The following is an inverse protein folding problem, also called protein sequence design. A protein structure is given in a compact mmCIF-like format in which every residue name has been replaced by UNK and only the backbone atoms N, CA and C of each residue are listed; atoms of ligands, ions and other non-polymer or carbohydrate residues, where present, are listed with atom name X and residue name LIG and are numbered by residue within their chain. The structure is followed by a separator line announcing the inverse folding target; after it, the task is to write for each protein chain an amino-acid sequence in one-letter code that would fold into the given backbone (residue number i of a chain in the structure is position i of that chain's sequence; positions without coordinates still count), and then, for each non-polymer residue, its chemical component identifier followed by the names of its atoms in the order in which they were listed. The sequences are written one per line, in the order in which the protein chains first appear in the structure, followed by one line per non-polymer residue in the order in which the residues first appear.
data_IF_535355668961
#
_entry.id   IF_535355668961
#
_cell.length_a   1.000
_cell.length_b   1.000
_cell.length_c   1.000
_cell.angle_alpha   90.00
_cell.angle_beta   90.00
_cell.angle_gamma   90.00
#
_symmetry.space_group_name_H-M   'P 1'
#
loop_
_entity.id
_entity.type
_entity.pdbx_description
1 polymer ?
#
# COMPACT_ATOMS: atom_id res chain seq x y z
N UNK A 1 -15.72 12.45 -9.89
CA UNK A 1 -15.49 12.40 -9.31
C UNK A 1 -15.96 10.69 -8.36
N UNK A 2 -17.70 10.91 -8.73
CA UNK A 2 -18.23 9.95 -7.75
C UNK A 2 -17.99 8.75 -9.38
N UNK A 3 -18.30 8.73 -10.32
CA UNK A 3 -18.15 7.86 -11.70
C UNK A 3 -16.81 7.59 -12.41
N UNK A 4 -15.44 8.32 -12.02
CA UNK A 4 -14.54 8.07 -12.32
C UNK A 4 -13.76 6.79 -12.97
N UNK A 5 -14.32 5.86 -12.55
CA UNK A 5 -14.07 4.33 -12.91
C UNK A 5 -14.96 3.78 -13.98
N UNK A 6 -16.13 4.26 -14.19
CA UNK A 6 -17.23 4.39 -15.36
C UNK A 6 -16.42 5.02 -17.01
N UNK A 7 -15.43 5.95 -16.61
CA UNK A 7 -14.70 6.63 -17.47
C UNK A 7 -14.58 5.27 -18.37
N UNK A 8 -14.15 5.08 -19.93
CA UNK A 8 -13.84 4.47 -20.61
C UNK A 8 -12.28 4.64 -20.45
N UNK A 9 -11.35 3.81 -20.30
CA UNK A 9 -10.35 3.96 -20.61
C UNK A 9 -9.29 4.37 -21.58
N UNK A 10 -9.76 5.14 -22.57
CA UNK A 10 -9.26 5.43 -23.95
C UNK A 10 -7.42 6.34 -23.89
N UNK A 11 -6.97 5.72 -24.35
CA UNK A 11 -5.55 6.61 -24.03
C UNK A 11 -5.28 7.16 -22.51
N UNK A 12 -5.05 6.19 -21.71
CA UNK A 12 -4.74 6.37 -20.42
C UNK A 12 -5.81 7.46 -19.63
N UNK A 13 -6.73 8.01 -20.15
CA UNK A 13 -7.70 8.87 -19.41
C UNK A 13 -8.26 8.34 -18.08
N UNK A 14 -9.02 7.09 -18.24
CA UNK A 14 -9.56 6.35 -17.12
C UNK A 14 -8.77 6.00 -16.35
N UNK A 15 -7.25 6.09 -15.96
CA UNK A 15 -6.12 5.58 -15.43
C UNK A 15 -5.55 7.46 -14.73
N UNK A 16 -5.75 8.74 -15.58
CA UNK A 16 -5.63 9.74 -15.04
C UNK A 16 -6.80 10.19 -14.22
N UNK A 17 -7.75 9.51 -14.51
CA UNK A 17 -8.98 10.96 -13.72
C UNK A 17 -9.30 9.65 -12.38
N UNK A 18 -9.11 8.49 -12.23
CA UNK A 18 -8.59 7.38 -11.26
C UNK A 18 -7.82 8.27 -10.08
N UNK A 19 -6.71 8.32 -10.59
CA UNK A 19 -5.94 9.27 -9.63
C UNK A 19 -6.06 10.78 -9.26
N UNK A 20 -6.35 11.61 -10.22
CA UNK A 20 -6.73 12.74 -10.00
C UNK A 20 -8.30 12.55 -9.06
N UNK A 21 -8.66 11.80 -8.88
CA UNK A 21 -10.09 11.89 -7.96
C UNK A 21 -10.10 12.49 -6.30
N UNK A 22 -8.97 11.94 -5.77
CA UNK A 22 -9.23 12.72 -4.92
C UNK A 22 -8.53 14.05 -4.61
N UNK A 23 -7.87 14.54 -5.96
CA UNK A 23 -6.98 15.90 -5.79
C UNK A 23 -8.56 16.68 -5.90
N UNK A 24 -9.34 16.00 -6.66
CA UNK A 24 -10.55 16.99 -7.37
C UNK A 24 -11.27 17.75 -6.16
N UNK A 25 -11.07 17.48 -5.30
CA UNK A 25 -11.62 18.51 -3.53
C UNK A 25 -10.69 19.84 -3.47
N UNK A 26 -9.98 19.36 -4.56
CA UNK A 26 -8.73 21.02 -4.54
C UNK A 26 -10.12 22.37 -4.81
N UNK A 27 -10.10 21.62 -6.01
CA UNK A 27 -11.78 22.76 -6.86
C UNK A 27 -12.25 23.30 -5.68
N UNK A 28 -12.88 22.71 -4.57
CA UNK A 28 -14.04 22.95 -3.41
C UNK A 28 -13.70 24.55 -3.27
N UNK A 29 -12.27 24.68 -2.20
CA UNK A 29 -11.95 26.39 -1.97
C UNK A 29 -12.07 26.89 -3.33
N UNK A 30 -11.78 26.92 -4.11
CA UNK A 30 -11.52 27.49 -5.24
C UNK A 30 -13.16 28.13 -5.47
N UNK A 31 -13.72 27.07 -5.67
CA UNK A 31 -14.99 27.49 -6.16
C UNK A 31 -15.91 28.35 -5.18
N UNK A 32 -16.08 28.44 -4.18
CA UNK A 32 -15.92 28.72 -2.67
C UNK A 32 -15.96 30.22 -2.98
N UNK A 33 -14.37 30.59 -3.16
CA UNK A 33 -14.34 31.67 -2.94
C UNK A 33 -14.82 32.47 -4.50
N UNK A 34 -15.22 31.48 -5.58
CA UNK A 34 -16.18 32.36 -6.82
C UNK A 34 -17.08 32.71 -6.24
N UNK A 35 -17.59 31.86 -5.13
CA UNK A 35 -19.14 31.46 -4.90
C UNK A 35 -19.41 32.51 -3.94
N UNK A 36 -18.25 32.95 -2.81
CA UNK A 36 -18.76 34.21 -2.12
C UNK A 36 -18.52 35.18 -3.06
N UNK A 37 -17.43 35.53 -3.83
CA UNK A 37 -17.58 37.20 -4.97
C UNK A 37 -18.73 36.89 -5.67
N UNK A 38 -19.48 36.32 -5.75
CA UNK A 38 -20.48 36.22 -6.73
C UNK A 38 -21.53 36.91 -6.07
N UNK A 39 -21.65 36.76 -4.56
CA UNK A 39 -22.90 36.96 -3.35
C UNK A 39 -24.09 36.69 -3.68
N UNK A 40 -23.93 35.31 -4.37
CA UNK A 40 -25.07 34.77 -4.78
C UNK A 40 -25.35 33.24 -3.85
N UNK A 41 -26.41 33.61 -3.20
CA UNK A 41 -26.83 32.40 -2.26
C UNK A 41 -26.93 31.03 -3.19
N UNK A 42 -27.53 31.02 -4.32
CA UNK A 42 -27.66 30.23 -5.35
C UNK A 42 -26.37 29.50 -5.69
N UNK A 43 -24.96 30.01 -5.95
CA UNK A 43 -24.04 29.65 -6.41
C UNK A 43 -23.17 29.13 -5.16
N UNK A 44 -23.77 29.49 -3.64
CA UNK A 44 -22.91 29.02 -2.27
C UNK A 44 -24.00 27.74 -1.85
N UNK A 45 -25.02 27.33 -2.75
CA UNK A 45 -26.26 26.07 -2.13
C UNK A 45 -25.81 25.62 -3.57
N UNK A 46 -25.32 25.42 -4.59
CA UNK A 46 -25.00 24.58 -5.54
C UNK A 46 -23.91 24.23 -5.37
N UNK A 47 -22.34 24.70 -4.11
CA UNK A 47 -21.23 24.32 -3.70
C UNK A 47 -21.73 23.27 -3.08
N UNK A 48 -22.42 22.64 -2.26
CA UNK A 48 -22.83 21.85 -1.60
C UNK A 48 -22.77 20.57 -2.21
N UNK A 49 -23.30 20.27 -3.56
CA UNK A 49 -23.32 18.74 -4.22
C UNK A 49 -21.79 18.49 -3.92
N UNK A 50 -20.81 19.54 -4.88
CA UNK A 50 -19.40 18.67 -5.28
C UNK A 50 -19.14 18.47 -3.53
N UNK A 51 -19.14 19.13 -2.92
CA UNK A 51 -18.45 18.80 -1.24
C UNK A 51 -18.95 18.07 -0.89
N UNK A 52 -20.38 17.65 -0.46
CA UNK A 52 -20.39 16.82 -0.03
C UNK A 52 -20.26 15.44 -0.64
N UNK A 53 -20.14 15.39 -1.75
CA UNK A 53 -19.94 14.24 -2.98
C UNK A 53 -18.85 13.74 -3.12
N UNK A 54 -17.40 14.86 -2.63
CA UNK A 54 -16.33 14.55 -2.72
C UNK A 54 -15.96 13.93 -0.64
N UNK A 55 -16.55 14.63 0.32
CA UNK A 55 -16.68 14.26 1.42
C UNK A 55 -17.17 13.11 1.81
N UNK A 56 -18.18 12.21 1.19
CA UNK A 56 -18.97 11.44 1.06
C UNK A 56 -18.39 10.09 0.48
N UNK A 57 -16.87 10.47 -0.81
CA UNK A 57 -16.41 9.49 -1.27
C UNK A 57 -15.47 9.25 -0.37
N UNK A 58 -14.18 10.72 -0.41
CA UNK A 58 -13.04 10.32 0.32
C UNK A 58 -13.12 10.60 1.97
N UNK A 59 -13.88 11.25 2.12
CA UNK A 59 -14.21 11.48 3.93
C UNK A 59 -13.82 10.25 5.17
N UNK A 60 -13.81 8.77 4.61
CA UNK A 60 -14.06 8.09 5.18
C UNK A 60 -12.19 7.73 5.41
N UNK A 61 -11.93 8.05 3.97
CA UNK A 61 -10.43 7.35 3.68
C UNK A 61 -9.59 8.59 4.32
N UNK A 62 -9.81 9.54 4.99
CA UNK A 62 -9.16 10.64 5.70
C UNK A 62 -9.27 10.94 7.15
N UNK A 63 -10.40 9.99 7.90
CA UNK A 63 -10.59 9.74 9.07
C UNK A 63 -9.00 9.18 9.66
N UNK A 64 -8.47 10.01 10.63
CA UNK A 64 -7.09 8.95 11.70
C UNK A 64 -8.09 7.61 11.79
N UNK A 65 -6.99 6.70 11.58
CA UNK A 65 -6.89 5.16 12.29
C UNK A 65 -6.87 5.43 13.85
N UNK A 66 -6.26 6.49 14.16
CA UNK A 66 -5.97 6.61 16.18
C UNK A 66 -7.02 6.97 16.61
N UNK A 67 -8.12 7.34 16.16
CA UNK A 67 -9.92 7.95 16.54
C UNK A 67 -10.07 6.49 16.51
N UNK A 68 -9.93 5.65 15.88
CA UNK A 68 -10.80 3.76 15.61
C UNK A 68 -9.97 2.45 16.18
N UNK A 69 -8.71 3.05 15.83
CA UNK A 69 -8.05 1.64 16.20
C UNK A 69 -8.08 0.85 17.32
N UNK A 70 -8.33 -0.26 17.22
CA UNK A 70 -8.49 -1.27 18.41
C UNK A 70 -7.14 -1.18 19.17
N UNK A 71 -7.47 -1.21 20.69
CA UNK A 71 -6.21 -1.08 21.75
C UNK A 71 -4.73 -2.39 21.06
N UNK A 72 -3.78 -1.86 21.14
CA UNK A 72 -2.98 -2.39 20.85
C UNK A 72 -2.88 -4.40 22.20
N UNK A 73 -3.16 -5.66 21.17
CA UNK A 73 -3.37 -6.53 21.86
C UNK A 73 -1.81 -7.01 22.78
N UNK A 74 -2.45 -8.10 24.05
CA UNK A 74 -1.14 -8.79 24.15
C UNK A 74 -0.08 -8.83 23.38
N UNK A 75 0.18 -9.19 21.88
CA UNK A 75 0.72 -9.70 21.26
C UNK A 75 0.70 -8.95 20.07
N UNK A 76 1.38 -8.33 19.14
CA UNK A 76 1.25 -7.74 18.37
C UNK A 76 2.50 -8.13 16.70
N UNK A 77 2.51 -8.19 15.89
CA UNK A 77 3.48 -7.98 14.51
C UNK A 77 3.47 -6.68 13.94
N UNK A 78 4.46 -5.76 13.94
CA UNK A 78 5.03 -4.96 13.11
C UNK A 78 5.71 -5.17 12.04
N UNK A 79 5.41 -4.80 10.71
CA UNK A 79 5.15 -5.31 9.39
C UNK A 79 5.89 -3.76 8.77
N UNK A 80 6.69 -3.78 8.02
CA UNK A 80 7.15 -2.73 7.31
C UNK A 80 7.55 -2.91 5.83
N UNK A 81 7.03 -2.08 4.54
CA UNK A 81 7.48 -2.49 3.46
C UNK A 81 7.79 -1.92 2.52
N UNK A 82 9.06 -1.76 1.62
CA UNK A 82 8.72 -0.20 0.79
C UNK A 82 9.87 -0.54 -0.42
N UNK A 83 9.21 0.02 -1.47
CA UNK A 83 10.55 -0.15 -2.92
C UNK A 83 11.41 0.34 -2.66
N UNK A 84 12.74 0.42 -2.38
CA UNK A 84 13.84 0.71 -2.14
C UNK A 84 14.78 1.89 -3.22
N UNK A 85 14.02 1.69 -4.64
CA UNK A 85 14.25 2.33 -5.73
C UNK A 85 16.08 1.55 -6.11
N UNK A 86 16.09 1.09 -7.39
CA UNK A 86 16.45 -0.03 -7.68
C UNK A 86 18.43 1.33 -8.08
N UNK A 87 19.11 0.47 -7.76
CA UNK A 87 20.22 0.93 -8.38
C UNK A 87 20.77 2.64 -7.10
N UNK A 88 20.00 2.48 -6.03
CA UNK A 88 20.55 3.69 -5.50
C UNK A 88 21.94 3.39 -4.15
N UNK A 89 22.18 1.66 -4.34
CA UNK A 89 22.95 1.43 -3.56
C UNK A 89 22.56 1.29 -1.52
N UNK A 90 21.11 2.09 -1.61
CA UNK A 90 20.55 1.86 -0.14
C UNK A 90 19.80 1.04 0.46
N UNK A 91 20.02 0.12 0.10
CA UNK A 91 18.72 -1.32 0.10
C UNK A 91 19.02 -1.94 1.77
N UNK A 92 20.63 -1.84 2.16
CA UNK A 92 20.73 -2.29 3.33
C UNK A 92 20.64 -1.02 4.33
N UNK A 93 20.64 -0.53 4.26
CA UNK A 93 20.32 1.23 5.27
C UNK A 93 19.12 1.20 4.96
N UNK A 94 18.45 1.19 4.01
CA UNK A 94 16.12 1.10 4.33
C UNK A 94 16.34 0.25 5.37
N UNK A 95 16.57 -1.35 5.20
CA UNK A 95 16.41 -2.50 6.04
C UNK A 95 16.79 -2.43 7.14
N UNK A 96 18.41 -1.22 8.01
CA UNK A 96 18.20 -1.36 8.78
C UNK A 96 17.60 -0.44 9.35
N UNK A 97 16.98 0.68 9.07
CA UNK A 97 16.38 2.08 9.57
C UNK A 97 14.91 1.39 9.83
N UNK A 98 14.12 0.42 8.89
CA UNK A 98 12.97 -0.30 9.27
C UNK A 98 13.01 -0.86 10.17
N UNK A 99 13.83 -1.99 10.63
CA UNK A 99 14.47 -2.27 11.54
C UNK A 99 14.57 -1.85 12.84
N UNK A 100 15.25 -0.66 12.88
CA UNK A 100 15.05 -0.18 13.94
C UNK A 100 14.32 0.58 14.19
N UNK A 101 13.29 0.96 13.71
CA UNK A 101 12.00 1.59 13.84
C UNK A 101 10.96 0.22 14.36
N UNK A 102 11.71 -0.46 14.62
CA UNK A 102 11.16 -2.20 14.90
C UNK A 102 10.05 -3.17 14.43
N UNK A 103 10.29 -3.12 13.15
CA UNK A 103 9.70 -3.76 12.36
C UNK A 103 10.02 -5.28 12.53
N UNK A 104 9.56 -6.01 12.84
CA UNK A 104 9.08 -7.84 13.08
C UNK A 104 9.37 -8.69 11.62
N UNK A 105 9.00 -7.76 10.74
CA UNK A 105 8.51 -8.64 9.19
C UNK A 105 9.11 -7.25 8.38
N UNK A 106 9.58 -6.99 7.49
CA UNK A 106 10.23 -6.08 6.47
C UNK A 106 10.21 -7.26 5.24
N UNK A 107 9.49 -6.19 4.20
CA UNK A 107 9.39 -6.46 2.93
C UNK A 107 9.80 -5.48 2.20
N UNK A 108 11.09 -5.79 0.90
CA UNK A 108 11.65 -4.76 0.11
C UNK A 108 11.05 -5.47 -1.40
N UNK A 109 11.13 -4.20 -2.18
CA UNK A 109 10.88 -4.39 -3.54
C UNK A 109 12.09 -3.18 -3.97
N UNK A 110 11.87 -4.01 -5.38
CA UNK A 110 13.27 -3.08 -6.32
C UNK A 110 14.16 -4.17 -6.39
N UNK A 111 14.99 -4.84 -5.50
CA UNK A 111 16.01 -5.63 -5.00
C UNK A 111 16.36 -6.31 -6.80
N UNK A 112 17.76 -6.08 -6.60
CA UNK A 112 18.96 -6.78 -7.22
C UNK A 112 19.53 -7.75 -6.89
N UNK A 113 20.06 -8.86 -7.30
CA UNK A 113 20.92 -9.74 -6.49
C UNK A 113 21.86 -9.53 -5.14
N UNK A 114 22.89 -8.32 -5.78
CA UNK A 114 23.72 -7.82 -5.08
C UNK A 114 22.93 -6.82 -3.95
N UNK A 115 21.88 -6.17 -4.47
CA UNK A 115 21.26 -5.42 -2.95
C UNK A 115 20.31 -6.62 -1.85
N UNK A 116 19.55 -7.68 -2.43
CA UNK A 116 19.56 -8.80 -2.07
C UNK A 116 20.78 -9.50 -0.52
N UNK A 117 21.32 -9.54 -1.14
CA UNK A 117 22.39 -10.26 -0.44
C UNK A 117 23.45 -9.19 0.45
N UNK A 118 23.26 -8.00 0.35
CA UNK A 118 23.51 -6.88 1.09
C UNK A 118 22.81 -6.88 2.59
N UNK A 119 21.23 -6.51 2.10
CA UNK A 119 20.03 -6.78 2.89
C UNK A 119 20.22 -8.14 4.20
N UNK A 120 20.55 -9.04 3.53
CA UNK A 120 20.27 -10.83 3.97
C UNK A 120 21.38 -10.19 4.82
N UNK A 121 22.58 -10.04 4.58
CA UNK A 121 23.96 -9.88 5.15
C UNK A 121 23.82 -8.80 6.33
N UNK A 122 23.22 -7.76 6.12
CA UNK A 122 22.83 -6.37 7.09
C UNK A 122 21.95 -7.23 8.49
N UNK A 123 21.17 -8.00 8.06
CA UNK A 123 19.94 -8.03 8.39
C UNK A 123 19.96 -9.37 9.28
N UNK A 124 21.47 -10.41 9.27
CA UNK A 124 20.88 -11.87 9.57
C UNK A 124 21.20 -12.22 10.93
N UNK A 125 21.90 -11.10 11.88
CA UNK A 125 21.47 -11.34 13.25
C UNK A 125 19.81 -10.88 13.85
N UNK A 126 19.05 -10.40 13.62
CA UNK A 126 18.14 -10.07 13.93
C UNK A 126 17.07 -11.11 13.33
N UNK A 127 17.35 -10.94 12.03
CA UNK A 127 16.22 -11.54 11.27
C UNK A 127 16.87 -12.89 10.31
N UNK A 128 16.81 -14.18 11.03
CA UNK A 128 17.30 -15.12 10.39
C UNK A 128 16.59 -15.79 9.37
N UNK A 129 15.20 -15.62 9.18
CA UNK A 129 14.14 -16.07 8.14
C UNK A 129 14.43 -14.89 7.26
N UNK A 130 14.62 -15.62 5.99
CA UNK A 130 14.16 -14.64 4.72
C UNK A 130 13.75 -15.54 3.46
N UNK A 131 13.22 -15.32 2.64
CA UNK A 131 12.42 -15.49 1.20
C UNK A 131 12.84 -14.42 0.17
N UNK A 132 13.75 -14.27 -0.98
CA UNK A 132 13.98 -13.75 -1.99
C UNK A 132 13.31 -14.06 -3.42
N UNK A 133 12.78 -13.41 -3.79
CA UNK A 133 12.35 -14.26 -5.44
C UNK A 133 12.01 -12.75 -6.59
N UNK A 134 12.96 -12.89 -7.31
CA UNK A 134 13.24 -11.69 -8.74
C UNK A 134 13.68 -10.43 -7.95
N UNK A 135 12.79 -9.65 -8.14
CA UNK A 135 12.67 -7.95 -7.27
C UNK A 135 12.11 -7.55 -5.90
N UNK A 136 11.57 -8.99 -5.54
CA UNK A 136 10.87 -8.70 -3.82
C UNK A 136 11.53 -9.46 -2.94
N UNK A 137 12.04 -9.28 -1.84
CA UNK A 137 12.06 -10.02 -0.93
C UNK A 137 11.46 -9.84 0.13
N UNK A 138 11.47 -10.72 1.68
CA UNK A 138 10.84 -10.85 2.62
C UNK A 138 12.17 -10.82 3.69
N UNK A 139 12.08 -10.32 4.89
CA UNK A 139 13.01 -11.10 6.13
C UNK A 139 12.07 -10.73 7.28
N UNK A 140 12.58 -12.06 8.35
CA UNK A 140 11.04 -12.19 9.19
C UNK A 140 12.07 -12.09 10.68
N UNK A 141 11.87 -12.01 12.10
CA UNK A 141 12.34 -12.01 13.05
C UNK A 141 11.70 -13.92 12.81
N UNK A 142 10.28 -13.73 12.57
CA UNK A 142 9.59 -15.10 12.86
C UNK A 142 9.64 -16.18 11.83
N UNK A 143 9.90 -17.51 12.27
CA UNK A 143 10.45 -18.42 10.97
C UNK A 143 9.20 -18.55 9.76
N UNK A 144 9.62 -18.45 8.77
CA UNK A 144 9.12 -18.57 6.81
C UNK A 144 8.61 -19.69 6.12
N UNK A 145 7.33 -20.34 6.20
CA UNK A 145 6.60 -21.71 5.90
C UNK A 145 6.02 -21.70 4.80
N UNK A 146 5.86 -22.35 3.61
CA UNK A 146 5.33 -22.08 2.80
C UNK A 146 5.29 -21.06 1.71
N UNK A 147 6.75 -20.97 1.29
CA UNK A 147 7.12 -19.38 0.91
C UNK A 147 6.98 -20.17 -0.33
N UNK A 148 6.87 -19.05 -1.58
CA UNK A 148 6.66 -19.24 -3.60
C UNK A 148 6.40 -18.39 -3.77
N UNK A 149 7.24 -18.42 -4.96
CA UNK A 149 6.85 -17.33 -5.76
C UNK A 149 5.62 -17.40 -6.69
N UNK A 150 5.14 -16.04 -6.94
CA UNK A 150 4.00 -15.77 -8.00
C UNK A 150 4.20 -15.74 -8.78
N UNK A 151 3.43 -16.27 -9.72
CA UNK A 151 3.02 -15.80 -11.07
C UNK A 151 1.68 -14.96 -11.53
N UNK A 152 2.39 -13.97 -11.76
CA UNK A 152 0.72 -13.27 -11.49
C UNK A 152 0.96 -12.05 -13.19
N UNK A 153 1.47 -13.45 -13.82
CA UNK A 153 0.83 -12.89 -15.81
C UNK A 153 2.04 -12.30 -16.45
N UNK A 154 3.23 -11.93 -15.65
CA UNK A 154 4.38 -11.03 -16.20
C UNK A 154 5.66 -12.10 -17.10
N UNK A 155 5.81 -13.36 -16.59
CA UNK A 155 6.67 -14.06 -16.89
C UNK A 155 7.86 -13.66 -16.31
N UNK A 156 7.97 -12.90 -15.35
CA UNK A 156 8.88 -13.26 -14.21
C UNK A 156 8.68 -12.10 -12.96
N UNK A 157 9.51 -13.06 -11.76
CA UNK A 157 9.41 -13.00 -10.83
C UNK A 157 9.05 -11.32 -9.79
N UNK A 158 7.73 -11.38 -9.84
CA UNK A 158 7.91 -9.50 -9.16
C UNK A 158 6.78 -10.27 -7.73
N UNK A 159 6.45 -10.82 -7.57
CA UNK A 159 6.08 -11.29 -6.16
C UNK A 159 6.11 -12.57 -5.53
N UNK A 160 5.86 -12.66 -4.59
CA UNK A 160 5.88 -14.27 -3.28
C UNK A 160 4.58 -14.06 -2.33
N UNK A 161 4.44 -14.87 -1.90
CA UNK A 161 3.79 -15.61 -0.81
C UNK A 161 4.46 -16.30 0.17
N UNK A 162 4.27 -16.13 1.39
CA UNK A 162 5.22 -17.06 2.67
C UNK A 162 3.44 -16.80 3.76
N UNK A 163 4.11 -17.89 4.55
CA UNK A 163 3.44 -17.73 5.65
C UNK A 163 4.55 -17.39 6.61
N UNK A 164 3.82 -16.48 7.60
CA UNK A 164 4.81 -16.15 9.07
C UNK A 164 4.12 -16.99 10.23
N UNK A 165 5.15 -17.71 10.79
CA UNK A 165 4.82 -18.82 11.64
C UNK A 165 5.13 -17.69 13.23
N UNK A 166 4.56 -17.32 14.14
CA UNK A 166 4.53 -16.76 15.21
C UNK A 166 3.97 -17.51 16.38
N UNK A 167 4.37 -17.73 17.41
CA UNK A 167 3.51 -18.31 18.97
C UNK A 167 1.92 -17.95 19.00
N UNK A 168 1.63 -17.17 18.38
CA UNK A 168 0.77 -16.49 18.91
C UNK A 168 -0.59 -16.53 17.64
N UNK A 169 0.08 -17.82 16.83
CA UNK A 169 -0.95 -17.91 15.44
C UNK A 169 -0.02 -17.38 14.35
N UNK A 170 -0.26 -18.00 12.84
CA UNK A 170 -0.05 -17.44 11.75
C UNK A 170 -0.60 -16.83 10.81
N UNK A 171 0.02 -15.97 9.81
CA UNK A 171 -0.54 -15.20 8.47
C UNK A 171 0.16 -15.23 7.50
N UNK A 172 -0.87 -15.49 6.55
CA UNK A 172 -0.56 -15.38 5.34
C UNK A 172 0.44 -13.94 4.88
N UNK A 173 1.41 -13.75 3.94
CA UNK A 173 1.94 -12.82 3.56
C UNK A 173 1.56 -12.86 2.02
N UNK A 174 1.78 -11.45 1.63
CA UNK A 174 2.22 -11.68 -0.16
C UNK A 174 2.63 -10.27 -0.18
N UNK A 175 3.70 -10.32 -0.76
CA UNK A 175 4.54 -9.02 -1.18
C UNK A 175 5.02 -8.94 -2.75
N UNK A 176 4.31 -7.66 -2.52
CA UNK A 176 3.69 -7.68 -3.97
C UNK A 176 4.70 -6.26 -4.76
N UNK A 177 5.19 -6.47 -6.51
CA UNK A 177 5.47 -5.03 -6.73
C UNK A 177 4.86 -5.56 -8.20
N UNK A 178 3.79 -4.38 -8.29
CA UNK A 178 3.15 -4.42 -9.66
C UNK A 178 3.99 -3.92 -10.56
N UNK A 179 3.89 -4.44 -11.70
CA UNK A 179 3.96 -3.77 -12.95
C UNK A 179 4.14 -1.80 -12.87
N UNK A 180 5.04 -1.58 -13.95
CA UNK A 180 4.63 0.28 -13.38
C UNK A 180 3.30 0.48 -14.45
N UNK A 181 3.01 1.59 -14.17
CA UNK A 181 2.15 1.74 -14.89
C UNK A 181 2.00 3.32 -15.31
N UNK A 182 1.88 3.60 -16.32
CA UNK A 182 1.21 5.18 -17.24
C UNK A 182 0.38 4.91 -17.71
N UNK A 183 -0.48 6.11 -18.57
CA UNK A 183 -1.52 6.51 -18.89
C UNK A 183 -1.43 5.43 -20.30
N UNK A 184 -0.54 5.54 -21.40
CA UNK A 184 -0.94 4.52 -22.18
C UNK A 184 0.11 2.97 -21.90
N UNK A 185 0.33 2.55 -21.03
CA UNK A 185 0.76 1.23 -20.68
C UNK A 185 0.64 0.59 -18.93
N UNK A 186 -0.48 0.32 -19.08
CA UNK A 186 -0.96 -0.33 -17.87
C UNK A 186 -1.66 -1.67 -17.53
N UNK A 187 -1.41 -2.08 -19.09
CA UNK A 187 -2.19 -3.70 -19.27
C UNK A 187 -1.73 -4.75 -18.09
N UNK A 188 -0.38 -4.58 -18.20
CA UNK A 188 0.46 -5.60 -17.67
C UNK A 188 0.07 -5.66 -15.66
N UNK A 189 0.22 -3.97 -15.77
CA UNK A 189 -0.06 -3.73 -14.10
C UNK A 189 -1.83 -4.56 -13.83
N UNK A 190 -2.38 -4.06 -14.53
CA UNK A 190 -4.00 -4.58 -14.44
C UNK A 190 -4.35 -5.73 -14.29
N UNK A 191 -3.55 -6.21 -14.88
CA UNK A 191 -3.66 -8.09 -15.12
C UNK A 191 -3.13 -8.67 -13.76
N UNK A 192 -1.93 -8.35 -13.52
CA UNK A 192 -0.88 -8.34 -12.15
C UNK A 192 -2.22 -8.27 -11.08
N UNK A 193 -3.03 -7.25 -10.50
CA UNK A 193 -3.66 -7.35 -9.81
C UNK A 193 -5.08 -7.95 -9.58
N UNK A 194 -5.68 -7.97 -10.75
CA UNK A 194 -6.44 -8.88 -11.32
C UNK A 194 -6.35 -10.39 -10.78
N UNK A 195 -5.19 -11.12 -11.33
CA UNK A 195 -4.59 -12.19 -10.54
C UNK A 195 -4.43 -12.37 -9.33
N UNK A 196 -3.56 -11.50 -8.45
CA UNK A 196 -3.32 -11.53 -7.27
C UNK A 196 -4.59 -11.71 -6.68
N UNK A 197 -5.28 -10.59 -6.99
CA UNK A 197 -7.08 -10.92 -6.67
C UNK A 197 -7.82 -12.17 -6.51
N UNK A 198 -7.24 -12.64 -7.52
CA UNK A 198 -7.72 -14.35 -8.04
C UNK A 198 -7.33 -15.53 -6.76
N UNK A 199 -5.51 -14.83 -6.77
CA UNK A 199 -4.47 -15.65 -5.69
C UNK A 199 -5.27 -15.59 -4.13
N UNK A 200 -5.67 -14.51 -4.26
CA UNK A 200 -5.92 -13.93 -2.63
C UNK A 200 -7.50 -14.59 -2.45
N UNK A 201 -8.41 -14.73 -3.44
CA UNK A 201 -9.57 -14.67 -2.89
C UNK A 201 -10.04 -16.78 -2.76
N UNK A 202 -8.61 -17.31 -3.48
CA UNK A 202 -8.62 -18.92 -3.70
C UNK A 202 -7.78 -19.53 -2.36
N UNK A 203 -7.05 -18.53 -1.67
CA UNK A 203 -6.27 -19.05 -0.45
C UNK A 203 -7.06 -18.74 0.94
N UNK A 204 -7.49 -20.00 1.40
CA UNK A 204 -7.55 -20.33 2.28
C UNK A 204 -7.81 -19.85 3.87
N UNK A 205 -6.57 -19.01 4.02
CA UNK A 205 -6.12 -18.94 5.01
C UNK A 205 -7.23 -17.51 5.59
N UNK A 206 -7.42 -17.43 6.99
CA UNK A 206 -8.16 -16.42 7.48
C UNK A 206 -7.38 -15.39 7.66
N UNK A 207 -6.29 -15.00 8.18
CA UNK A 207 -5.41 -14.07 8.48
C UNK A 207 -4.76 -14.04 7.42
N UNK A 208 -4.79 -12.96 6.89
CA UNK A 208 -3.64 -12.33 5.64
C UNK A 208 -3.08 -10.96 5.68
N UNK A 209 -2.04 -10.66 5.06
CA UNK A 209 -1.74 -9.39 4.90
C UNK A 209 -1.25 -9.75 3.38
N UNK A 210 -1.39 -8.22 2.19
CA UNK A 210 -0.57 -8.06 1.15
C UNK A 210 -0.05 -6.50 1.80
N UNK A 211 1.05 -6.65 1.01
CA UNK A 211 1.76 -5.85 1.28
C UNK A 211 2.97 -5.19 0.33
N UNK A 212 3.57 -3.99 -0.51
CA UNK A 212 4.13 -3.81 -1.03
C UNK A 212 4.27 -2.76 -2.44
N UNK A 213 4.75 -2.40 -2.98
CA UNK A 213 4.51 -1.34 -4.19
C UNK A 213 2.97 -1.89 -5.25
N UNK A 214 1.94 -1.58 -5.28
CA UNK A 214 0.72 -1.86 -6.27
C UNK A 214 0.89 -1.11 -7.56
N UNK A 215 1.47 -0.36 -7.72
CA UNK A 215 1.90 0.76 -9.17
C UNK A 215 0.24 1.40 -9.16
N UNK A 216 -0.89 1.44 -8.10
CA UNK A 216 -1.95 1.67 -8.06
C UNK A 216 -2.54 2.90 -6.91
N UNK A 217 -3.16 3.45 -7.41
CA UNK A 217 -3.87 4.38 -6.18
C UNK A 217 -5.03 3.74 -5.24
N UNK A 218 -5.29 3.91 -4.23
CA UNK A 218 -6.39 3.35 -3.48
C UNK A 218 -7.78 3.32 -4.93
N UNK A 219 -7.94 4.72 -5.26
CA UNK A 219 -8.71 4.99 -6.41
C UNK A 219 -8.52 4.20 -7.88
N UNK A 220 -7.51 3.76 -7.82
CA UNK A 220 -7.87 3.20 -9.18
C UNK A 220 -8.40 2.12 -9.43
N UNK A 221 -8.96 2.18 -10.07
CA UNK A 221 -10.61 0.53 -11.03
C UNK A 221 -9.82 -0.74 -10.69
N UNK A 222 -8.93 -1.08 -11.37
CA UNK A 222 -7.87 -1.84 -11.07
C UNK A 222 -7.54 -2.75 -9.96
N UNK A 223 -6.81 -1.46 -8.53
CA UNK A 223 -6.81 -2.13 -7.75
C UNK A 223 -8.40 -2.31 -6.73
N UNK A 224 -9.09 -1.83 -6.98
CA UNK A 224 -10.74 -2.50 -6.19
C UNK A 224 -10.65 -3.29 -6.21
N UNK A 225 -10.15 -4.23 -7.61
CA UNK A 225 -10.58 -5.76 -7.67
C UNK A 225 -9.59 -6.49 -6.05
N UNK A 226 -8.84 -6.10 -5.78
CA UNK A 226 -8.22 -6.00 -4.65
C UNK A 226 -8.57 -5.56 -2.88
N UNK A 227 -8.93 -4.09 -3.61
CA UNK A 227 -9.42 -4.26 -1.63
C UNK A 227 -11.26 -4.42 -1.80
N UNK A 228 -11.84 -5.05 -2.79
CA UNK A 228 -12.65 -5.36 -2.18
C UNK A 228 -12.67 -7.13 -1.59
N UNK A 229 -11.62 -7.63 -1.27
CA UNK A 229 -11.23 -8.83 -0.76
C UNK A 229 -10.37 -8.46 0.42
N UNK A 230 -9.27 -7.79 0.74
CA UNK A 230 -8.53 -7.38 1.77
C UNK A 230 -8.81 -5.72 2.00
N UNK A 231 -8.83 -5.67 3.17
CA UNK A 231 -9.37 -4.23 3.66
C UNK A 231 -7.99 -3.53 4.04
N UNK A 232 -7.88 -2.35 3.27
CA UNK A 232 -6.91 -1.78 3.23
C UNK A 232 -7.14 -0.02 4.53
N UNK A 233 -6.44 -0.43 5.58
CA UNK A 233 -6.42 0.48 6.94
C UNK A 233 -5.98 2.05 6.53
N UNK A 234 -6.67 2.97 7.34
CA UNK A 234 -6.31 4.46 7.39
C UNK A 234 -5.16 4.66 7.46
N UNK A 235 -4.65 5.58 7.44
CA UNK A 235 -3.39 6.13 8.04
C UNK A 235 -3.53 6.70 9.82
N UNK A 236 -2.77 6.78 10.59
CA UNK A 236 -2.93 6.87 12.13
C UNK A 236 -2.97 8.36 11.95
N UNK A 237 -2.66 9.40 11.09
CA UNK A 237 -2.50 10.67 11.57
C UNK A 237 -3.47 11.41 10.58
N UNK A 238 -4.35 10.11 9.73
CA UNK A 238 -5.62 10.34 8.92
C UNK A 238 -4.70 11.00 7.63
N UNK A 239 -5.92 11.74 6.60
CA UNK A 239 -5.09 12.22 5.45
C UNK A 239 -5.53 10.66 4.30
N UNK A 240 -4.46 10.68 3.20
CA UNK A 240 -4.48 9.96 2.12
C UNK A 240 -3.29 8.81 2.29
N UNK A 241 -2.39 8.78 2.67
CA UNK A 241 -1.29 8.02 3.49
C UNK A 241 -0.84 7.99 1.68
N UNK A 242 -0.16 9.20 0.96
CA UNK A 242 0.29 9.24 -0.05
C UNK A 242 2.38 8.70 -0.01
N UNK A 243 2.48 8.09 -0.65
CA UNK A 243 3.80 7.29 -0.58
C UNK A 243 4.49 7.58 -1.76
N UNK A 244 4.09 8.34 -2.73
CA UNK A 244 5.26 8.54 -4.00
C UNK A 244 4.50 9.81 -4.78
N UNK A 245 5.73 10.53 -5.05
CA UNK A 245 7.05 10.65 -4.88
C UNK A 245 7.17 11.12 -3.40
N UNK A 246 8.65 10.73 -3.15
CA UNK A 246 8.99 11.19 -1.54
C UNK A 246 8.96 12.46 -1.50
N UNK A 247 10.25 12.67 -2.76
CA UNK A 247 10.05 14.84 -2.54
C UNK A 247 9.78 15.20 -3.59
N UNK A 248 9.54 16.71 -4.27
CA UNK A 248 9.38 17.21 -2.99
C UNK A 248 8.34 17.16 -2.15
N UNK A 249 7.21 16.61 -2.35
CA UNK A 249 5.81 16.18 -1.60
C UNK A 249 5.24 15.00 -2.49
N UNK A 250 4.84 13.64 -1.35
CA UNK A 250 4.08 12.66 -2.10
C UNK A 250 2.52 13.36 -2.92
N UNK A 251 2.00 12.50 -3.23
CA UNK A 251 0.96 12.67 -4.23
C UNK A 251 0.39 11.31 -4.54
N UNK A 252 0.93 10.41 -4.60
CA UNK A 252 -0.04 9.05 -4.56
C UNK A 252 0.38 8.19 -3.72
N UNK A 253 -0.59 7.33 -3.32
CA UNK A 253 -0.58 6.41 -2.46
C UNK A 253 -0.37 4.71 -3.38
N UNK A 254 1.00 4.61 -3.48
CA UNK A 254 1.62 3.35 -4.51
C UNK A 254 1.72 2.39 -3.69
N UNK A 255 1.94 2.49 -2.63
CA UNK A 255 2.61 1.34 -1.15
C UNK A 255 1.31 1.07 -0.50
N UNK A 256 0.84 -0.22 -0.33
CA UNK A 256 -0.38 -0.41 0.61
C UNK A 256 0.11 -1.56 1.89
N UNK A 257 -0.62 -1.27 2.72
CA UNK A 257 -0.88 -2.46 3.67
C UNK A 257 -2.49 -2.66 3.53
N UNK A 258 -2.80 -3.85 2.93
CA UNK A 258 -4.07 -4.66 2.58
C UNK A 258 -4.38 -6.20 4.23
N UNK A 259 -4.84 -6.10 4.72
CA UNK A 259 -5.61 -7.09 5.67
C UNK A 259 -6.81 -7.41 5.41
N UNK A 260 -6.58 -9.10 5.80
CA UNK A 260 -7.91 -9.87 6.40
C UNK A 260 -7.61 -10.63 7.42
N UNK A 261 -8.97 -10.78 8.36
CA UNK A 261 -8.69 -11.28 9.54
C UNK A 261 -7.99 -10.94 10.44
N UNK A 262 -7.45 -9.85 10.56
CA UNK A 262 -6.54 -9.37 11.56
C UNK A 262 -6.67 -7.51 11.94
N UNK A 263 -6.66 -7.45 13.05
CA UNK A 263 -6.79 -5.61 13.65
C UNK A 263 -5.63 -4.96 13.36
N UNK A 264 -5.96 -3.77 12.95
CA UNK A 264 -4.75 -2.91 12.33
C UNK A 264 -4.62 -1.87 13.42
N UNK A 265 -3.53 -1.93 14.14
CA UNK A 265 -3.70 -0.53 15.48
C UNK A 265 -2.94 -0.10 15.26
N UNK A 266 -1.98 0.41 13.90
CA UNK A 266 -1.65 1.19 13.72
C UNK A 266 -0.82 1.66 12.23
N UNK A 267 -0.94 2.16 11.61
CA UNK A 267 -0.13 2.34 9.84
C UNK A 267 0.24 3.66 10.06
N UNK A 268 1.16 3.81 9.28
CA UNK A 268 1.96 5.00 9.01
C UNK A 268 3.21 4.89 7.66
N UNK A 269 3.05 6.25 7.21
CA UNK A 269 4.52 6.62 6.16
C UNK A 269 5.66 6.43 6.98
N UNK A 270 6.51 5.73 6.64
CA UNK A 270 8.19 6.11 7.18
C UNK A 270 8.83 6.08 6.07
N UNK A 271 9.77 7.48 6.36
CA UNK A 271 11.17 7.38 5.46
C UNK A 271 12.56 6.68 5.93
N UNK A 272 12.69 5.94 4.99
CA UNK A 272 13.83 4.98 5.02
C UNK A 272 14.60 5.32 3.78
N UNK A 273 16.16 5.08 3.99
CA UNK A 273 17.09 5.00 2.77
C UNK A 273 17.18 6.34 2.07
N UNK A 274 17.57 5.91 0.82
CA UNK A 274 17.22 6.77 -0.23
C UNK A 274 16.35 7.03 -1.28
N UNK A 275 15.34 6.07 -0.90
CA UNK A 275 14.54 5.92 -1.89
C UNK A 275 13.64 7.18 -2.45
N UNK A 276 12.84 6.74 -3.50
CA UNK A 276 11.88 8.15 -3.69
C UNK A 276 10.27 7.42 -3.45
N UNK A 277 10.51 6.20 -2.19
CA UNK A 277 9.14 6.25 -1.79
C UNK A 277 9.05 6.41 -0.38
N UNK A 278 8.10 6.67 0.53
CA UNK A 278 7.93 6.25 1.79
C UNK A 278 7.51 4.46 2.30
N UNK A 279 8.20 4.11 3.17
CA UNK A 279 7.54 3.07 3.51
C UNK A 279 6.65 2.87 4.11
N UNK A 280 5.89 2.04 3.99
CA UNK A 280 4.57 1.64 4.83
C UNK A 280 4.68 1.01 6.16
N UNK A 281 4.30 1.12 7.07
CA UNK A 281 4.43 0.50 8.33
C UNK A 281 3.18 0.56 8.92
N UNK A 282 3.17 -1.01 8.86
CA UNK A 282 1.23 -1.56 10.03
C UNK A 282 1.82 -1.91 10.97
N UNK A 283 1.33 -2.30 12.58
CA UNK A 283 1.36 -2.93 13.45
C UNK A 283 -0.03 -3.74 13.61
N UNK A 284 -0.35 -4.82 13.63
CA UNK A 284 -1.41 -5.99 13.43
C UNK A 284 -1.82 -6.38 15.17
N UNK A 285 -2.85 -6.49 15.82
CA UNK A 285 -2.98 -7.65 16.66
C UNK A 285 -2.43 -9.53 15.89
N UNK A 286 -1.88 -9.86 16.51
CA UNK A 286 -1.85 -10.94 16.29
C UNK A 286 -2.81 -12.04 17.11
N UNK A 287 -4.05 -12.96 17.05
CA UNK A 287 -5.34 -13.65 17.34
C UNK A 287 -4.83 -14.60 18.37
N UNK A 288 -5.03 -14.04 19.54
CA UNK A 288 -4.14 -14.98 20.87
C UNK A 288 -5.06 -16.16 20.40
N UNK A 289 -4.23 -17.48 20.74
CA UNK A 289 -4.48 -19.22 20.94
C UNK A 289 -5.69 -19.29 21.50
#
# INVERSE_FOLDING_TARGET
MAYHTRVPDVLGMGLLLDNAAPWMGLAVPALLLLALASRSRTSLAVLLVPTLTWLFIFGPAIVPLSWSAPQPGAHTLALSSQNIKAGTGAAAQSALELAADGSDVIALQELDAGSAQRVTAALEEDYPHHFVVGTVGVWSKYPLSNSRSLELGLGWKRALSTQVDTEYGSLRLYVIHAASARPNDHVDRDEMLVQLASAVRSDPHENMVAVGDFNATSTDRAFKKISTILEEPNQDDGLLGFTWPRSPFAMMRLDHVLVRGLEVTSNTNVEAGLSDHFAVRAVLNLPGK
#
